data_IF_490022753422
#
_entry.id   IF_490022753422
#
_cell.length_a   1.000
_cell.length_b   1.000
_cell.length_c   1.000
_cell.angle_alpha   90.00
_cell.angle_beta   90.00
_cell.angle_gamma   90.00
#
_symmetry.space_group_name_H-M   'P 1'
#
loop_
_entity.id
_entity.type
_entity.pdbx_description
1 polymer ?
#
# COMPACT_ATOMS: atom_id res chain seq x y z
N UNK A 1 39.78 -12.22 7.18
CA UNK A 1 38.68 -13.16 6.55
C UNK A 1 37.22 -13.16 7.49
N UNK A 2 36.02 -13.07 7.26
CA UNK A 2 35.16 -13.27 7.74
C UNK A 2 34.69 -14.59 8.62
N UNK A 3 34.26 -14.51 9.55
CA UNK A 3 34.43 -15.68 10.76
C UNK A 3 33.33 -16.84 9.77
N UNK A 4 33.48 -18.01 10.22
CA UNK A 4 33.33 -18.52 9.73
C UNK A 4 31.40 -19.11 9.92
N UNK A 5 30.87 -18.44 10.51
CA UNK A 5 29.57 -18.05 10.86
C UNK A 5 28.73 -17.09 10.19
N UNK A 6 29.41 -16.19 9.79
CA UNK A 6 29.41 -14.77 8.88
C UNK A 6 29.22 -15.36 7.43
N UNK A 7 30.17 -16.34 7.38
CA UNK A 7 29.67 -16.84 5.62
C UNK A 7 28.76 -18.46 5.53
N UNK A 8 28.52 -18.65 6.51
CA UNK A 8 27.27 -19.28 6.52
C UNK A 8 26.05 -18.46 5.87
N UNK A 9 25.82 -17.54 7.20
CA UNK A 9 24.85 -16.73 7.37
C UNK A 9 24.53 -15.80 6.16
N UNK A 10 25.76 -15.37 5.30
CA UNK A 10 25.55 -14.88 4.19
C UNK A 10 25.44 -15.90 2.85
N UNK A 11 25.54 -16.86 3.28
CA UNK A 11 25.41 -17.70 2.14
C UNK A 11 23.67 -17.81 1.88
N UNK A 12 23.19 -17.68 3.36
CA UNK A 12 21.75 -18.19 3.44
C UNK A 12 20.52 -17.06 2.46
N UNK A 13 21.36 -15.82 3.47
CA UNK A 13 21.21 -14.50 2.55
C UNK A 13 21.05 -14.51 0.98
N UNK A 14 21.85 -15.16 0.56
CA UNK A 14 22.17 -15.23 -0.87
C UNK A 14 20.99 -16.41 -1.51
N UNK A 15 20.93 -17.00 -1.06
CA UNK A 15 20.11 -18.09 -1.37
C UNK A 15 18.53 -17.61 -1.23
N UNK A 16 18.00 -16.73 -0.36
CA UNK A 16 17.09 -16.14 -0.19
C UNK A 16 16.65 -14.81 -1.05
N UNK A 17 17.77 -14.47 -1.57
CA UNK A 17 17.92 -13.25 -3.03
C UNK A 17 17.65 -14.33 -3.97
N UNK A 18 18.46 -15.09 -4.25
CA UNK A 18 18.49 -16.11 -5.51
C UNK A 18 16.64 -16.58 -5.92
N UNK A 19 16.35 -17.50 -4.78
CA UNK A 19 15.35 -17.62 -5.25
C UNK A 19 13.75 -16.89 -5.27
N UNK A 20 13.91 -15.19 -4.79
CA UNK A 20 13.11 -14.41 -5.31
C UNK A 20 13.58 -14.30 -6.49
N UNK A 21 14.63 -14.27 -7.30
CA UNK A 21 15.11 -13.92 -8.76
C UNK A 21 14.01 -15.11 -9.36
N UNK A 22 14.48 -16.76 -9.39
CA UNK A 22 14.11 -17.78 -9.71
C UNK A 22 12.29 -17.92 -10.29
N UNK A 23 11.78 -17.44 -8.53
CA UNK A 23 10.64 -17.41 -8.71
C UNK A 23 10.30 -16.48 -9.65
N UNK A 24 10.93 -14.73 -10.08
CA UNK A 24 10.55 -13.59 -10.50
C UNK A 24 10.24 -14.46 -12.17
N UNK A 25 11.70 -15.13 -12.77
CA UNK A 25 11.89 -15.54 -13.64
C UNK A 25 11.09 -16.37 -14.38
N UNK A 26 10.59 -17.55 -13.45
CA UNK A 26 9.64 -18.63 -13.96
C UNK A 26 8.22 -18.26 -13.82
N UNK A 27 8.20 -17.07 -13.25
CA UNK A 27 6.60 -16.52 -13.01
C UNK A 27 5.95 -17.80 -12.62
N UNK A 28 5.23 -18.22 -13.13
CA UNK A 28 3.67 -19.01 -12.47
C UNK A 28 4.12 -20.82 -12.88
N UNK A 29 5.38 -20.96 -13.09
CA UNK A 29 6.30 -22.70 -13.32
C UNK A 29 5.57 -22.77 -11.87
N UNK A 30 5.72 -22.54 -10.96
CA UNK A 30 4.98 -22.69 -8.81
C UNK A 30 6.53 -22.59 -8.58
N UNK A 31 6.26 -23.15 -7.09
CA UNK A 31 7.01 -22.66 -6.09
C UNK A 31 7.79 -23.64 -6.08
N UNK A 32 7.88 -25.14 -6.62
CA UNK A 32 8.96 -26.09 -6.40
C UNK A 32 9.93 -25.82 -7.86
N UNK A 33 9.70 -25.90 -9.04
CA UNK A 33 10.60 -25.74 -10.02
C UNK A 33 11.69 -24.36 -9.61
N UNK A 34 11.10 -23.36 -8.81
CA UNK A 34 12.14 -21.90 -8.67
C UNK A 34 12.92 -22.34 -6.98
N UNK A 35 12.51 -23.56 -6.59
CA UNK A 35 13.11 -23.97 -5.54
C UNK A 35 14.60 -24.99 -5.90
N UNK A 36 13.66 -25.73 -7.15
CA UNK A 36 14.72 -26.70 -7.37
C UNK A 36 16.18 -26.07 -7.94
N UNK A 37 15.76 -25.43 -9.11
CA UNK A 37 17.12 -24.51 -9.65
C UNK A 37 17.67 -23.83 -8.95
N UNK A 38 16.88 -22.89 -7.63
CA UNK A 38 17.72 -21.89 -6.06
C UNK A 38 18.82 -23.36 -5.66
N UNK A 39 18.23 -24.41 -5.50
CA UNK A 39 19.22 -25.20 -4.71
C UNK A 39 20.12 -25.97 -5.71
N UNK A 40 19.81 -26.26 -7.33
CA UNK A 40 20.60 -26.47 -7.64
C UNK A 40 22.17 -25.24 -8.26
N UNK A 41 21.93 -24.22 -8.22
CA UNK A 41 22.55 -23.20 -8.15
C UNK A 41 23.42 -22.85 -6.89
N UNK A 42 22.99 -23.07 -5.53
CA UNK A 42 23.38 -23.26 -4.20
C UNK A 42 24.34 -24.07 -4.41
N UNK A 43 24.22 -25.44 -5.09
CA UNK A 43 25.05 -26.48 -5.23
C UNK A 43 26.37 -26.51 -6.16
N UNK A 44 26.07 -26.16 -7.33
CA UNK A 44 27.36 -25.10 -8.16
C UNK A 44 27.89 -24.36 -7.40
N UNK A 45 27.98 -23.47 -6.84
CA UNK A 45 28.17 -22.21 -6.54
C UNK A 45 29.31 -22.72 -5.19
N UNK A 46 28.28 -23.31 -4.55
CA UNK A 46 29.14 -23.53 -3.12
C UNK A 46 30.39 -25.07 -2.86
N UNK A 47 31.38 -25.12 -2.70
CA UNK A 47 32.21 -26.25 -2.80
C UNK A 47 32.35 -26.70 -1.04
N UNK A 48 31.66 -25.46 -0.17
CA UNK A 48 32.32 -25.58 1.40
C UNK A 48 30.36 -26.40 2.23
N UNK A 49 30.45 -27.70 2.52
CA UNK A 49 29.16 -28.02 2.37
C UNK A 49 28.16 -27.24 3.44
N UNK A 50 28.56 -26.57 4.47
CA UNK A 50 27.57 -25.45 5.63
C UNK A 50 27.14 -24.39 4.62
N UNK A 51 28.48 -23.72 3.80
CA UNK A 51 27.85 -22.53 2.97
C UNK A 51 26.78 -23.47 2.11
N UNK A 52 27.06 -24.19 1.32
CA UNK A 52 25.81 -24.89 0.89
C UNK A 52 24.42 -25.07 1.10
N UNK A 53 24.88 -25.54 2.80
CA UNK A 53 23.15 -26.29 3.18
C UNK A 53 22.56 -24.66 3.51
N UNK A 54 23.61 -23.30 4.10
CA UNK A 54 22.88 -22.45 4.69
C UNK A 54 22.29 -21.98 3.28
N UNK A 55 23.04 -21.72 2.13
CA UNK A 55 22.11 -21.27 0.97
C UNK A 55 21.09 -22.34 0.15
N UNK A 56 20.99 -23.28 0.40
CA UNK A 56 19.82 -24.16 -0.13
C UNK A 56 18.63 -23.79 1.20
N UNK A 57 18.93 -24.23 2.53
CA UNK A 57 17.89 -23.42 3.51
C UNK A 57 17.52 -22.08 3.03
N UNK A 58 18.37 -20.89 2.87
CA UNK A 58 17.54 -20.14 2.28
C UNK A 58 16.87 -20.09 1.15
N UNK A 59 16.85 -20.95 0.12
CA UNK A 59 16.10 -21.55 -0.55
C UNK A 59 14.84 -21.90 -0.04
N UNK A 60 14.74 -23.17 0.44
CA UNK A 60 13.71 -23.40 1.47
C UNK A 60 13.14 -22.45 2.05
N UNK A 61 13.57 -21.91 2.93
CA UNK A 61 12.44 -20.87 3.87
C UNK A 61 12.10 -19.74 3.26
N UNK A 62 11.64 -19.46 1.97
CA UNK A 62 11.01 -18.80 1.29
C UNK A 62 9.45 -19.05 1.62
N UNK A 63 8.79 -17.90 1.46
CA UNK A 63 6.86 -18.06 2.17
C UNK A 63 6.65 -18.93 0.50
N UNK A 64 5.41 -19.96 0.99
CA UNK A 64 4.78 -20.27 -0.06
C UNK A 64 3.86 -19.16 -0.62
N UNK A 65 3.55 -19.32 -2.06
CA UNK A 65 2.33 -18.84 -2.86
C UNK A 65 1.17 -18.03 -1.75
N UNK A 66 0.80 -18.94 -1.02
CA UNK A 66 -0.28 -18.57 -0.32
C UNK A 66 -0.32 -17.54 0.66
N UNK A 67 0.90 -17.45 1.07
CA UNK A 67 2.13 -16.56 1.85
C UNK A 67 2.32 -15.24 1.40
N UNK A 68 2.66 -15.28 0.43
CA UNK A 68 3.49 -14.37 -0.28
C UNK A 68 2.58 -13.27 -1.00
N UNK A 69 0.69 -14.18 -1.49
CA UNK A 69 -0.56 -13.22 -1.92
C UNK A 69 -0.97 -12.63 -0.79
N UNK A 70 -0.82 -13.13 0.63
CA UNK A 70 -1.37 -12.37 1.80
C UNK A 70 -0.37 -11.14 2.71
N UNK A 71 1.57 -11.44 2.34
CA UNK A 71 1.48 -10.21 2.41
C UNK A 71 1.91 -9.27 1.50
N UNK A 72 1.01 -9.30 0.26
CA UNK A 72 0.65 -8.67 -0.96
C UNK A 72 -0.73 -7.82 -0.33
N UNK A 73 -1.60 -8.66 -0.18
CA UNK A 73 -2.78 -8.00 0.47
C UNK A 73 -2.50 -6.99 1.57
N UNK A 74 -1.79 -7.87 2.50
CA UNK A 74 -1.27 -6.33 3.72
C UNK A 74 -0.65 -5.35 3.22
N UNK A 75 0.17 -5.55 2.42
CA UNK A 75 1.01 -4.31 1.93
C UNK A 75 -0.04 -3.23 0.97
N UNK A 76 -0.85 -3.87 0.18
CA UNK A 76 -2.37 -3.33 -0.17
C UNK A 76 -3.32 -2.56 1.18
N UNK A 77 -3.53 -3.40 1.94
CA UNK A 77 -4.39 -2.70 3.28
C UNK A 77 -3.80 -1.92 4.16
N UNK A 78 -2.21 -1.27 3.86
CA UNK A 78 -1.05 -0.31 4.37
C UNK A 78 -1.20 0.42 3.74
N UNK A 79 -1.27 1.03 2.49
CA UNK A 79 -1.97 2.09 1.93
C UNK A 79 -3.01 3.00 2.18
N UNK A 80 -3.06 4.05 3.02
CA UNK A 80 -3.72 5.04 2.92
C UNK A 80 -5.01 5.01 2.07
N UNK A 81 -6.17 4.77 2.44
CA UNK A 81 -7.39 4.52 1.32
C UNK A 81 -7.22 6.07 0.47
N UNK A 82 -7.15 6.05 -0.63
CA UNK A 82 -8.23 7.00 -1.08
C UNK A 82 -9.22 7.56 -0.61
N UNK A 83 -9.20 9.28 -0.48
CA UNK A 83 -9.78 9.44 0.20
C UNK A 83 -11.51 9.12 -0.74
N UNK A 84 -12.57 8.72 -0.02
CA UNK A 84 -13.44 7.60 -0.83
C UNK A 84 -14.52 9.24 -1.78
N UNK A 85 -15.24 9.06 -2.33
CA UNK A 85 -15.82 10.10 -3.05
C UNK A 85 -16.86 10.47 -2.08
N UNK A 86 -17.56 9.30 -1.78
CA UNK A 86 -18.62 10.08 -0.75
C UNK A 86 -18.13 10.98 0.78
N UNK A 87 -16.72 10.87 0.89
CA UNK A 87 -16.13 11.45 2.26
C UNK A 87 -16.08 13.63 1.36
N UNK A 88 -15.65 13.62 0.02
CA UNK A 88 -15.77 14.45 -0.78
C UNK A 88 -16.92 15.31 -0.74
N UNK A 89 -18.11 14.47 -1.15
CA UNK A 89 -19.53 15.29 -1.15
C UNK A 89 -20.18 15.56 0.15
N UNK A 90 -19.97 14.94 1.28
CA UNK A 90 -20.31 15.13 2.28
C UNK A 90 -19.28 16.10 3.24
N UNK A 91 -18.38 16.65 2.99
CA UNK A 91 -17.64 18.01 3.00
C UNK A 91 -18.03 18.87 2.68
N UNK A 92 -18.87 18.58 1.33
CA UNK A 92 -19.42 20.71 -0.10
C UNK A 92 -21.26 20.49 0.61
N UNK A 93 -21.33 19.32 0.95
CA UNK A 93 -22.73 19.51 1.41
C UNK A 93 -22.89 20.16 2.89
N UNK A 94 -21.78 19.94 3.80
CA UNK A 94 -21.66 20.68 5.05
C UNK A 94 -21.44 22.16 5.07
N UNK A 95 -20.50 22.54 3.63
CA UNK A 95 -20.19 23.72 3.51
C UNK A 95 -21.55 24.38 2.57
N UNK A 96 -22.47 24.34 2.10
CA UNK A 96 -23.34 24.25 1.30
C UNK A 96 -24.42 24.79 2.89
N UNK A 97 -24.90 23.83 3.57
CA UNK A 97 -25.40 23.78 4.77
C UNK A 97 -24.96 24.85 5.69
N UNK A 98 -23.94 25.48 6.27
CA UNK A 98 -23.31 26.22 7.00
C UNK A 98 -23.45 27.43 6.33
N UNK A 99 -23.12 27.70 4.98
CA UNK A 99 -23.49 28.60 3.78
C UNK A 99 -25.23 29.23 4.25
N UNK A 100 -26.06 28.32 3.96
CA UNK A 100 -27.45 28.72 4.22
C UNK A 100 -27.80 29.23 5.44
N UNK A 101 -26.96 28.86 6.41
CA UNK A 101 -27.50 29.24 8.09
C UNK A 101 -26.85 30.56 8.37
N UNK A 102 -25.57 30.90 7.22
CA UNK A 102 -25.40 32.88 7.53
C UNK A 102 -26.36 33.60 6.72
N UNK A 103 -26.84 32.98 6.10
CA UNK A 103 -28.19 34.21 5.52
C UNK A 103 -29.24 34.26 6.59
N UNK A 104 -29.80 33.05 7.24
CA UNK A 104 -31.26 32.84 8.07
C UNK A 104 -30.89 33.80 9.51
N UNK A 105 -29.10 34.50 9.63
CA UNK A 105 -29.05 34.95 10.70
C UNK A 105 -29.59 36.66 10.12
N UNK A 106 -29.16 36.90 9.31
CA UNK A 106 -29.10 38.43 9.13
C UNK A 106 -30.34 39.01 8.89
N UNK A 107 -30.91 40.17 9.79
CA UNK A 107 -32.35 41.12 9.77
C UNK A 107 -32.17 41.74 8.12
N UNK A 108 -32.76 41.09 7.21
CA UNK A 108 -32.58 41.72 5.46
C UNK A 108 -33.71 42.74 5.73
N UNK A 109 -32.90 44.14 5.77
CA UNK A 109 -34.26 45.34 5.36
C UNK A 109 -34.47 45.65 4.21
N UNK A 110 -35.76 45.51 3.46
CA UNK A 110 -35.60 45.92 1.84
C UNK A 110 -36.81 47.06 1.54
N UNK A 111 -36.12 47.84 0.96
CA UNK A 111 -36.53 49.47 0.37
C UNK A 111 -37.18 49.68 -0.63
N UNK A 112 -38.55 49.51 -0.84
CA UNK A 112 -39.41 49.75 -2.28
C UNK A 112 -39.95 50.77 -1.95
N UNK A 113 -39.47 51.82 -3.27
CA UNK A 113 -39.88 52.81 -3.47
C UNK A 113 -40.44 52.91 -4.84
N UNK A 114 -42.00 53.17 -4.79
CA UNK A 114 -42.94 53.53 -5.48
C UNK A 114 -42.83 54.69 -6.66
N UNK A 115 -43.69 54.72 -7.36
CA UNK A 115 -43.07 56.06 -8.89
C UNK A 115 -43.84 57.10 -8.09
N UNK A 116 -44.76 57.26 -7.00
CA UNK A 116 -45.27 58.34 -6.32
C UNK A 116 -44.57 59.11 -5.42
N UNK A 117 -43.66 58.73 -5.50
CA UNK A 117 -41.76 58.85 -4.35
C UNK A 117 -42.23 58.22 -2.72
N UNK A 118 -43.26 56.90 -2.35
CA UNK A 118 -43.61 56.75 -1.15
C UNK A 118 -42.42 55.76 -1.33
N UNK A 119 -42.02 55.39 -0.28
CA UNK A 119 -41.12 54.40 0.35
C UNK A 119 -41.79 53.20 1.55
N UNK A 120 -41.56 52.53 1.17
CA UNK A 120 -41.78 51.34 2.42
C UNK A 120 -40.61 50.52 2.94
N UNK A 121 -40.51 49.90 3.75
CA UNK A 121 -39.29 49.01 4.35
C UNK A 121 -39.83 48.34 5.50
N UNK A 122 -39.51 47.23 4.71
CA UNK A 122 -39.90 45.54 5.52
C UNK A 122 -38.70 44.86 6.55
N UNK A 123 -39.03 44.59 7.52
CA UNK A 123 -37.77 44.29 7.91
C UNK A 123 -38.25 42.55 8.42
N UNK A 124 -37.10 41.31 7.92
CA UNK A 124 -37.67 39.90 8.20
C UNK A 124 -36.16 39.48 9.46
#
# INVERSE_FOLDING_TARGET
>A
APLPQDSVMNACHRGCRLYSICQFVNGNAGFNTSKEECQGACQEAYVKLLEQEACSSGCASQPSEPELKRRKLRAMTLRPKPPSVMEAVSSWCSDIVSSAQSFISSTWTFYLQADDGKVVVFQV
#
